data_IF_470244796862
#
_entry.id   IF_470244796862
#
_cell.length_a   1.000
_cell.length_b   1.000
_cell.length_c   1.000
_cell.angle_alpha   90.00
_cell.angle_beta   90.00
_cell.angle_gamma   90.00
#
_symmetry.space_group_name_H-M   'P 1'
#
loop_
_entity.id
_entity.type
_entity.pdbx_description
1 polymer ?
#
# COMPACT_ATOMS: atom_id res chain seq x y z
N UNK A 1 -13.64 -13.97 -10.91
CA UNK A 1 -13.91 -12.82 -12.73
C UNK A 1 -12.23 -12.29 -12.45
N UNK A 2 -11.80 -12.45 -13.88
CA UNK A 2 -10.75 -11.52 -14.61
C UNK A 2 -11.02 -9.97 -14.81
N UNK A 3 -10.56 -8.76 -13.55
CA UNK A 3 -10.84 -7.90 -13.85
C UNK A 3 -9.89 -7.43 -14.52
N UNK A 4 -9.85 -5.91 -15.00
CA UNK A 4 -8.24 -5.03 -15.54
C UNK A 4 -8.88 -4.00 -14.46
N UNK A 5 -7.93 -3.41 -13.61
CA UNK A 5 -7.91 -2.34 -12.36
C UNK A 5 -7.31 -1.44 -12.72
N UNK A 6 -7.79 -0.34 -12.36
CA UNK A 6 -6.94 0.83 -12.61
C UNK A 6 -6.48 0.86 -11.50
N UNK A 7 -5.28 2.12 -11.16
CA UNK A 7 -4.42 2.72 -10.24
C UNK A 7 -5.03 2.69 -8.96
N UNK A 8 -6.03 3.34 -9.16
CA UNK A 8 -6.88 3.52 -7.73
C UNK A 8 -7.21 2.25 -6.77
N UNK A 9 -7.55 1.19 -7.91
CA UNK A 9 -8.50 0.11 -7.33
C UNK A 9 -6.89 -1.03 -7.27
N UNK A 10 -6.06 -0.77 -7.71
CA UNK A 10 -4.34 -1.14 -7.29
C UNK A 10 -4.11 -0.65 -6.14
N UNK A 11 -4.06 0.38 -5.69
CA UNK A 11 -4.01 1.24 -4.90
C UNK A 11 -4.62 0.61 -3.41
N UNK A 12 -5.90 0.58 -3.70
CA UNK A 12 -6.93 0.00 -2.71
C UNK A 12 -6.85 -1.43 -2.29
N UNK A 13 -6.15 -2.22 -3.16
CA UNK A 13 -5.68 -3.51 -3.24
C UNK A 13 -4.93 -3.76 -2.17
N UNK A 14 -3.47 -2.85 -2.67
CA UNK A 14 -2.36 -2.90 -1.53
C UNK A 14 -1.93 -2.40 -0.74
N UNK A 15 -3.84 -1.52 0.10
CA UNK A 15 -4.22 -0.72 1.55
C UNK A 15 -2.80 0.43 1.14
N UNK A 16 -2.83 1.42 0.18
CA UNK A 16 -1.51 1.84 -0.34
C UNK A 16 -2.17 3.46 -1.24
N UNK A 17 -1.60 4.69 -1.13
CA UNK A 17 -2.30 5.74 -2.09
C UNK A 17 -1.65 5.79 -3.42
N UNK A 18 -2.37 5.78 -3.97
CA UNK A 18 -1.85 5.84 -5.68
C UNK A 18 -0.34 6.46 -5.96
N UNK A 19 -0.12 7.39 -5.15
CA UNK A 19 1.27 8.13 -5.20
C UNK A 19 2.06 7.07 -4.60
N UNK A 20 2.18 6.39 -3.81
CA UNK A 20 2.59 5.82 -2.77
C UNK A 20 3.33 4.51 -4.33
N UNK A 21 2.44 3.57 -5.38
CA UNK A 21 2.87 3.05 -6.39
C UNK A 21 3.77 4.05 -7.69
N UNK A 22 3.48 4.79 -7.84
CA UNK A 22 3.85 5.86 -8.58
C UNK A 22 5.74 6.59 -7.83
N UNK A 23 5.90 6.73 -7.12
CA UNK A 23 6.79 6.40 -6.04
C UNK A 23 7.58 5.48 -5.90
N UNK A 24 7.51 4.20 -5.72
CA UNK A 24 8.01 2.85 -5.44
C UNK A 24 7.78 2.17 -6.66
N UNK A 25 7.50 2.76 -7.81
CA UNK A 25 7.43 1.45 -8.90
C UNK A 25 8.51 0.73 -9.05
N UNK A 26 9.92 1.40 -9.22
CA UNK A 26 10.97 0.83 -9.55
C UNK A 26 10.98 -0.79 -8.40
N UNK A 27 11.19 -0.48 -7.31
CA UNK A 27 11.21 -0.91 -5.86
C UNK A 27 10.25 -2.20 -6.33
N UNK A 28 9.12 -2.08 -6.68
CA UNK A 28 7.73 -2.88 -6.89
C UNK A 28 8.07 -3.50 -8.16
N UNK A 29 8.38 -3.39 -9.27
CA UNK A 29 9.28 -3.89 -10.28
C UNK A 29 10.10 -4.63 -9.80
N UNK A 30 11.20 -4.13 -9.08
CA UNK A 30 12.33 -5.50 -9.01
C UNK A 30 11.63 -6.84 -7.97
N UNK A 31 10.18 -6.15 -7.41
CA UNK A 31 10.21 -7.44 -6.39
C UNK A 31 9.06 -8.21 -7.21
N UNK A 32 8.92 -7.73 -8.40
CA UNK A 32 8.03 -8.87 -9.36
C UNK A 32 6.76 -8.31 -9.35
N UNK A 33 6.60 -6.85 -9.20
CA UNK A 33 5.19 -6.43 -9.58
C UNK A 33 4.67 -6.30 -10.95
N UNK A 34 3.09 -6.77 -11.03
CA UNK A 34 2.80 -6.84 -12.46
C UNK A 34 3.04 -5.60 -13.16
N UNK A 35 3.18 -5.47 -14.71
CA UNK A 35 3.21 -4.31 -16.04
C UNK A 35 1.98 -4.04 -15.97
N UNK A 36 1.65 -3.07 -15.78
CA UNK A 36 0.80 -2.28 -16.76
C UNK A 36 0.01 -3.25 -18.28
N UNK A 37 -0.66 -3.21 -18.67
CA UNK A 37 -1.43 -3.83 -19.83
C UNK A 37 -1.65 -2.57 -20.73
N UNK A 38 -0.88 -2.37 -22.05
CA UNK A 38 -0.46 -1.25 -23.31
C UNK A 38 -2.13 -0.93 -23.79
N UNK A 39 -2.53 -1.86 -23.61
CA UNK A 39 -3.74 -2.57 -24.71
C UNK A 39 -5.17 -1.84 -23.88
N UNK A 40 -5.34 -1.28 -22.78
CA UNK A 40 -6.16 -0.12 -22.72
C UNK A 40 -6.28 1.09 -21.86
N UNK A 41 -5.04 1.60 -22.19
CA UNK A 41 -4.12 3.03 -21.64
C UNK A 41 -3.60 3.04 -20.50
N UNK A 42 -3.60 1.67 -19.83
CA UNK A 42 -2.39 1.42 -18.52
C UNK A 42 -3.51 0.67 -17.73
N UNK A 43 -3.23 -0.25 -17.74
CA UNK A 43 -4.59 -1.09 -16.50
C UNK A 43 -4.06 -2.31 -16.44
N UNK A 44 -4.11 -3.10 -15.07
CA UNK A 44 -3.65 -4.22 -14.02
C UNK A 44 -4.22 -5.30 -14.43
N UNK A 45 -3.51 -6.52 -14.32
CA UNK A 45 -4.42 -7.23 -14.38
C UNK A 45 -4.79 -8.03 -12.69
N UNK A 46 -5.94 -7.68 -12.29
CA UNK A 46 -6.35 -8.63 -11.33
C UNK A 46 -5.78 -9.47 -10.55
N UNK A 47 -6.01 -10.65 -11.38
CA UNK A 47 -5.43 -11.76 -10.95
C UNK A 47 -3.98 -11.97 -10.76
N UNK A 48 -3.40 -10.78 -11.71
CA UNK A 48 -1.57 -11.06 -11.41
C UNK A 48 -0.90 -10.42 -10.08
N UNK A 49 -2.17 -9.23 -9.81
CA UNK A 49 -1.74 -8.68 -8.84
C UNK A 49 -1.97 -9.01 -7.49
N UNK A 50 -3.27 -10.58 -7.32
CA UNK A 50 -3.44 -11.12 -6.33
C UNK A 50 -2.15 -12.17 -6.13
N UNK A 51 -1.89 -13.01 -7.64
CA UNK A 51 -0.55 -14.06 -7.18
C UNK A 51 0.27 -13.24 -6.59
N UNK A 52 1.05 -11.64 -7.50
CA UNK A 52 1.82 -11.08 -6.59
C UNK A 52 1.81 -11.05 -4.89
N UNK A 53 0.71 -10.66 -4.70
CA UNK A 53 0.32 -10.27 -3.21
C UNK A 53 0.26 -12.03 -2.26
N UNK A 54 -0.16 -12.46 -3.14
CA UNK A 54 0.12 -14.38 -2.18
C UNK A 54 1.56 -14.54 -2.29
N UNK A 55 2.48 -14.17 -2.93
CA UNK A 55 3.57 -14.69 -2.73
C UNK A 55 4.51 -13.92 -2.27
N UNK A 56 3.83 -12.35 -1.80
CA UNK A 56 4.48 -11.34 -0.63
C UNK A 56 4.35 -12.14 0.28
N UNK A 57 3.12 -12.70 1.22
CA UNK A 57 2.49 -13.21 2.15
C UNK A 57 3.05 -14.74 2.49
N UNK A 58 3.67 -15.46 1.49
CA UNK A 58 4.17 -16.52 1.63
C UNK A 58 5.44 -16.10 2.16
N UNK A 59 6.11 -15.17 1.51
CA UNK A 59 7.62 -15.03 1.72
C UNK A 59 7.63 -14.10 3.29
N UNK A 60 6.70 -13.30 3.40
CA UNK A 60 6.15 -12.37 4.97
C UNK A 60 6.28 -13.74 5.74
N UNK A 61 6.55 -14.84 5.72
CA UNK A 61 6.74 -16.44 7.13
C UNK A 61 8.40 -16.21 6.87
N UNK A 62 8.78 -15.64 6.21
CA UNK A 62 10.35 -15.24 5.94
C UNK A 62 11.15 -13.88 6.06
N UNK A 63 10.55 -13.65 6.24
CA UNK A 63 10.95 -11.43 6.06
C UNK A 63 11.50 -11.30 8.04
N UNK A 64 12.53 -10.94 7.90
CA UNK A 64 13.01 -10.27 9.13
C UNK A 64 12.30 -9.04 10.08
N UNK A 65 12.07 -8.79 10.97
CA UNK A 65 11.27 -7.62 11.77
C UNK A 65 11.52 -6.55 11.66
N UNK A 66 12.15 -5.97 10.27
CA UNK A 66 11.93 -4.42 10.13
C UNK A 66 10.80 -3.70 9.61
N UNK A 67 9.75 -4.45 8.99
CA UNK A 67 8.40 -3.76 8.45
C UNK A 67 7.95 -3.67 9.57
N UNK A 68 7.76 -4.03 10.86
CA UNK A 68 6.99 -3.98 12.33
C UNK A 68 7.40 -2.25 12.78
N UNK A 69 8.74 -1.59 12.50
CA UNK A 69 8.74 0.01 12.51
C UNK A 69 8.00 0.61 12.39
N UNK A 70 7.35 0.54 11.22
CA UNK A 70 6.51 1.50 10.30
C UNK A 70 4.75 1.79 10.79
N UNK A 71 4.08 0.79 11.50
CA UNK A 71 3.31 1.02 12.27
C UNK A 71 3.23 1.83 13.23
N UNK A 72 4.68 1.66 14.27
CA UNK A 72 5.18 1.99 15.18
C UNK A 72 5.35 3.37 15.47
N UNK A 73 6.25 4.02 14.05
CA UNK A 73 6.28 5.45 14.02
C UNK A 73 5.32 5.88 13.58
N UNK A 74 4.49 5.66 12.96
CA UNK A 74 2.90 6.62 12.93
C UNK A 74 2.20 6.75 14.13
N UNK A 75 1.92 5.64 15.12
CA UNK A 75 1.62 5.78 15.98
C UNK A 75 2.53 7.00 16.93
N UNK A 76 3.82 6.95 17.24
CA UNK A 76 4.67 7.83 18.12
C UNK A 76 4.31 8.94 17.63
N UNK A 77 4.42 9.60 16.07
CA UNK A 77 3.78 11.02 15.90
C UNK A 77 2.12 11.10 16.12
N UNK A 78 1.28 10.27 15.67
CA UNK A 78 0.19 10.45 16.22
C UNK A 78 -0.43 11.06 18.02
N UNK A 79 0.57 10.40 18.78
CA UNK A 79 0.63 10.51 20.20
C UNK A 79 1.27 11.78 20.35
N UNK A 80 2.61 12.44 19.58
CA UNK A 80 2.67 13.67 20.12
C UNK A 80 1.88 14.81 19.73
N UNK A 81 1.13 14.15 18.60
CA UNK A 81 0.35 15.49 18.19
C UNK A 81 -0.99 15.45 19.05
N UNK A 82 -1.26 14.35 19.78
CA UNK A 82 -2.55 14.64 20.70
C UNK A 82 -1.45 15.32 21.65
N UNK A 83 -0.95 15.34 22.59
CA UNK A 83 -0.29 16.01 23.54
C UNK A 83 -0.01 17.58 23.00
N UNK A 84 0.59 18.03 21.93
CA UNK A 84 0.85 18.85 21.76
C UNK A 84 -0.47 20.13 21.39
N UNK A 85 -1.51 19.59 21.41
CA UNK A 85 -2.79 20.62 21.17
C UNK A 85 -4.18 19.69 21.98
N UNK A 86 -3.89 19.48 23.05
CA UNK A 86 -5.76 19.12 23.92
C UNK A 86 -6.73 19.39 23.63
N UNK A 87 -6.89 20.50 23.15
CA UNK A 87 -7.84 21.10 22.64
C UNK A 87 -8.75 21.52 21.77
N UNK A 88 -8.65 20.42 20.46
CA UNK A 88 -8.91 19.72 19.27
C UNK A 88 -10.21 18.82 19.69
N UNK A 89 -10.12 18.31 20.60
CA UNK A 89 -11.38 17.21 21.33
C UNK A 89 -12.25 17.55 21.99
N UNK A 90 -12.81 19.41 21.93
CA UNK A 90 -13.87 19.65 22.42
C UNK A 90 -14.54 20.67 20.94
N UNK A 91 -15.54 20.44 20.22
CA UNK A 91 -16.44 20.34 19.86
C UNK A 91 -17.58 19.55 19.07
N UNK A 92 -18.04 18.90 19.70
CA UNK A 92 -19.44 18.06 19.00
C UNK A 92 -20.19 18.43 20.09
N UNK A 93 -21.49 19.80 19.45
CA UNK A 93 -22.68 19.60 20.26
C UNK A 93 -22.82 19.48 19.06
#
# INVERSE_FOLDING_TARGET
MRQILNIEQVAFKLNRSPSYIYHNRRRLEASGFPKPLEILGGGYDEAAIDLWLDRQIENKDNLPTVERESTEAFRRINNRISRLFPSLEQKEV
#
